data_IF_895212521064
#
_entry.id   IF_895212521064
#
_cell.length_a   1.000
_cell.length_b   1.000
_cell.length_c   1.000
_cell.angle_alpha   90.00
_cell.angle_beta   90.00
_cell.angle_gamma   90.00
#
_symmetry.space_group_name_H-M   'P 1'
#
loop_
_entity.id
_entity.type
_entity.pdbx_description
1 polymer ?
#
# COMPACT_ATOMS: atom_id res chain seq x y z
N UNK A 1 -13.09 20.12 -19.22
CA UNK A 1 -11.67 21.09 -19.08
C UNK A 1 -12.08 22.18 -19.81
N UNK A 2 -11.56 23.68 -19.05
CA UNK A 2 -11.93 25.08 -19.79
C UNK A 2 -10.74 25.15 -21.03
N UNK A 3 -11.77 24.89 -22.21
CA UNK A 3 -10.58 24.87 -23.54
C UNK A 3 -10.22 26.23 -24.11
N UNK A 4 -9.94 27.57 -22.95
CA UNK A 4 -9.94 28.15 -23.36
C UNK A 4 -8.43 28.95 -22.15
N UNK A 5 -7.96 28.15 -20.98
CA UNK A 5 -7.04 27.81 -20.15
C UNK A 5 -5.92 27.63 -20.88
N UNK A 6 -4.90 28.40 -21.14
CA UNK A 6 -3.40 28.02 -21.48
C UNK A 6 -2.82 27.95 -20.17
N UNK A 7 -2.08 27.15 -19.31
CA UNK A 7 -1.08 26.60 -18.37
C UNK A 7 -0.14 27.63 -18.63
N UNK A 8 0.91 28.49 -19.34
CA UNK A 8 1.45 29.20 -19.05
C UNK A 8 1.77 30.59 -18.90
N UNK A 9 -0.16 31.04 -19.98
CA UNK A 9 0.01 32.51 -19.93
C UNK A 9 -1.16 32.51 -19.00
N UNK A 10 -1.82 31.79 -18.60
CA UNK A 10 -2.85 31.82 -17.52
C UNK A 10 -2.63 30.98 -15.90
N UNK A 11 -1.73 31.39 -16.12
CA UNK A 11 -0.87 30.52 -14.18
C UNK A 11 -1.76 30.89 -13.29
N UNK A 12 -2.42 31.63 -12.95
CA UNK A 12 -3.21 31.68 -11.87
C UNK A 12 -4.46 30.89 -11.78
N UNK A 13 -5.25 30.82 -13.06
CA UNK A 13 -6.42 30.43 -13.24
C UNK A 13 -6.28 29.04 -13.56
N UNK A 14 -5.30 28.96 -14.28
CA UNK A 14 -4.70 27.36 -14.27
C UNK A 14 -4.71 26.84 -12.79
N UNK A 15 -3.78 27.64 -12.00
CA UNK A 15 -3.83 26.89 -10.29
C UNK A 15 -5.55 26.78 -9.26
N UNK A 16 -6.14 28.00 -10.07
CA UNK A 16 -7.45 27.94 -9.60
C UNK A 16 -8.39 26.56 -9.86
N UNK A 17 -8.38 26.23 -11.20
CA UNK A 17 -8.81 24.91 -12.27
C UNK A 17 -8.04 23.97 -11.96
N UNK A 18 -6.92 23.58 -11.16
CA UNK A 18 -6.07 22.48 -10.85
C UNK A 18 -6.21 22.00 -9.28
N UNK A 19 -6.64 23.56 -8.09
CA UNK A 19 -7.29 23.22 -6.95
C UNK A 19 -8.83 22.61 -7.39
N UNK A 20 -9.48 23.13 -8.01
CA UNK A 20 -10.75 22.72 -8.15
C UNK A 20 -11.10 21.37 -8.39
N UNK A 21 -10.06 20.96 -9.35
CA UNK A 21 -9.99 19.36 -10.15
C UNK A 21 -9.39 18.19 -8.45
N UNK A 22 -8.56 18.41 -7.74
CA UNK A 22 -8.03 18.28 -6.65
C UNK A 22 -9.37 18.00 -5.26
N UNK A 23 -10.09 19.39 -5.43
CA UNK A 23 -11.05 19.21 -4.73
C UNK A 23 -12.02 18.24 -4.63
N UNK A 24 -12.70 18.33 -6.27
CA UNK A 24 -13.46 17.66 -6.66
C UNK A 24 -13.36 15.88 -6.55
N UNK A 25 -11.55 15.44 -6.62
CA UNK A 25 -11.42 13.93 -6.28
C UNK A 25 -11.65 13.66 -4.91
N UNK A 26 -10.99 14.52 -3.62
CA UNK A 26 -11.02 15.35 -2.53
C UNK A 26 -12.18 14.78 -1.93
N UNK A 27 -13.35 15.42 -2.68
CA UNK A 27 -15.15 14.96 -1.86
C UNK A 27 -15.13 13.80 -2.51
N UNK A 28 -14.80 13.52 -3.38
CA UNK A 28 -15.08 11.77 -4.10
C UNK A 28 -14.55 10.64 -3.00
N UNK A 29 -13.30 11.02 -2.21
CA UNK A 29 -13.16 10.06 -1.46
C UNK A 29 -13.56 10.59 -0.09
N UNK A 30 -13.92 11.21 0.21
CA UNK A 30 -14.53 11.47 1.64
C UNK A 30 -15.93 10.79 1.45
N UNK A 31 -16.91 10.85 0.30
CA UNK A 31 -18.04 10.57 -0.02
C UNK A 31 -18.12 9.15 -0.13
N UNK A 32 -17.01 8.45 -0.70
CA UNK A 32 -16.93 6.90 -0.62
C UNK A 32 -16.81 6.21 0.73
N UNK A 33 -15.93 7.40 1.65
CA UNK A 33 -15.87 7.07 2.99
C UNK A 33 -16.79 6.76 4.11
N UNK A 34 -18.00 8.23 3.92
CA UNK A 34 -18.88 8.04 4.46
C UNK A 34 -19.98 7.20 3.59
N UNK A 35 -19.75 6.67 2.63
CA UNK A 35 -20.80 5.22 2.03
C UNK A 35 -20.28 4.30 2.22
N UNK A 36 -19.22 4.32 2.82
CA UNK A 36 -18.53 2.42 3.34
C UNK A 36 -18.71 2.63 4.84
N UNK A 37 -18.23 3.46 5.77
CA UNK A 37 -18.29 3.66 6.61
C UNK A 37 -18.97 4.18 7.60
N UNK A 38 -20.62 4.94 7.17
CA UNK A 38 -21.70 6.28 7.40
C UNK A 38 -20.08 7.33 8.17
N UNK A 39 -21.67 8.16 8.60
CA UNK A 39 -20.98 9.62 8.95
C UNK A 39 -20.71 9.44 10.43
N UNK A 40 -20.77 8.14 10.99
CA UNK A 40 -20.24 7.92 11.96
C UNK A 40 -18.70 7.95 12.32
N UNK A 41 -18.26 7.26 11.61
CA UNK A 41 -16.90 7.17 11.72
C UNK A 41 -15.57 8.09 11.70
N UNK A 42 -16.08 8.98 11.04
CA UNK A 42 -14.96 10.48 11.64
C UNK A 42 -14.59 11.20 12.29
N UNK A 43 -14.54 10.13 13.08
CA UNK A 43 -13.62 10.93 14.64
C UNK A 43 -13.09 9.98 15.20
N UNK A 44 -12.22 8.82 14.90
CA UNK A 44 -11.68 7.72 15.89
C UNK A 44 -9.74 8.36 15.26
N UNK A 45 -9.03 8.75 16.19
CA UNK A 45 -7.59 8.78 15.99
C UNK A 45 -7.27 7.64 15.70
N UNK A 46 -6.16 7.00 15.02
CA UNK A 46 -5.08 6.45 14.39
C UNK A 46 -4.88 4.94 15.12
N UNK A 47 -5.49 4.79 16.57
CA UNK A 47 -5.59 3.44 17.20
C UNK A 47 -6.60 3.04 18.05
N UNK A 48 -7.80 3.23 17.33
CA UNK A 48 -8.81 2.62 18.13
C UNK A 48 -9.60 1.97 16.89
N UNK A 49 -9.27 0.62 16.79
CA UNK A 49 -9.56 0.05 15.37
C UNK A 49 -11.17 -0.77 15.98
N UNK A 50 -11.92 0.11 16.10
CA UNK A 50 -13.29 -0.57 16.31
C UNK A 50 -13.82 -0.13 15.13
N UNK A 51 -13.90 -0.31 13.97
CA UNK A 51 -14.49 -0.63 12.91
C UNK A 51 -15.81 -1.53 13.06
N UNK A 52 -16.79 -1.68 12.61
CA UNK A 52 -17.53 -2.31 12.40
C UNK A 52 -17.23 -3.44 12.26
N UNK A 53 -17.62 -5.10 12.58
CA UNK A 53 -16.88 -6.20 12.12
C UNK A 53 -17.19 -6.75 10.99
N UNK A 54 -17.71 -5.64 10.01
CA UNK A 54 -18.06 -5.89 8.41
C UNK A 54 -17.72 -4.68 7.49
N UNK A 55 -16.76 -3.57 8.05
CA UNK A 55 -16.25 -2.41 7.21
C UNK A 55 -15.23 -2.92 6.93
N UNK A 56 -15.28 -2.44 5.13
CA UNK A 56 -14.31 -3.17 4.26
C UNK A 56 -13.49 -1.94 4.13
N UNK A 57 -11.55 -1.97 4.56
CA UNK A 57 -10.63 -0.83 3.80
C UNK A 57 -10.90 -0.35 2.73
N UNK A 58 -10.69 0.82 2.84
CA UNK A 58 -10.99 1.62 1.46
C UNK A 58 -9.19 2.36 1.57
N UNK A 59 -8.80 1.42 0.71
CA UNK A 59 -7.48 2.53 0.27
C UNK A 59 -7.24 2.76 -0.72
N UNK A 60 -6.39 3.45 -1.20
CA UNK A 60 -5.57 4.31 -2.25
C UNK A 60 -3.89 4.05 -2.92
N UNK A 61 -4.55 3.81 -4.39
CA UNK A 61 -3.11 3.67 -4.79
C UNK A 61 -2.90 5.25 -5.34
N UNK A 62 -1.53 5.37 -5.05
CA UNK A 62 -1.18 7.09 -5.18
C UNK A 62 0.32 7.62 -5.90
N UNK A 63 0.70 8.58 -6.44
CA UNK A 63 1.62 9.04 -6.58
C UNK A 63 2.53 9.50 -5.80
N UNK A 64 3.99 9.24 -5.80
CA UNK A 64 4.87 9.32 -5.09
C UNK A 64 5.20 10.63 -4.57
N UNK A 65 5.43 11.86 -5.14
CA UNK A 65 5.78 13.09 -4.92
C UNK A 65 4.12 13.75 -4.44
N UNK A 66 3.97 14.58 -3.51
CA UNK A 66 2.48 14.83 -3.57
C UNK A 66 2.19 16.28 -3.87
N UNK A 67 3.27 16.90 -4.24
CA UNK A 67 3.11 18.16 -5.07
C UNK A 67 2.62 17.68 -6.55
N UNK A 68 3.47 16.86 -7.33
CA UNK A 68 3.23 16.51 -8.57
C UNK A 68 1.52 15.21 -9.03
N UNK A 69 1.63 14.88 -7.57
CA UNK A 69 0.61 14.28 -7.16
C UNK A 69 -1.08 15.43 -7.02
N UNK A 70 -0.76 16.18 -6.50
CA UNK A 70 -1.77 17.09 -6.36
C UNK A 70 -2.12 18.04 -7.87
N UNK A 71 -0.54 18.16 -8.62
CA UNK A 71 -0.77 19.32 -9.51
C UNK A 71 -0.96 18.75 -11.08
N UNK A 72 -0.45 17.47 -10.68
CA UNK A 72 -0.94 16.40 -12.33
C UNK A 72 -1.66 15.17 -12.49
N UNK A 73 -1.88 15.23 -11.15
CA UNK A 73 -3.12 13.70 -10.56
C UNK A 73 -3.94 13.82 -9.74
N UNK A 74 -4.24 15.24 -9.17
CA UNK A 74 -5.44 15.97 -8.63
C UNK A 74 -5.93 15.04 -7.16
N UNK A 75 -4.58 14.66 -7.11
CA UNK A 75 -4.48 13.53 -5.69
C UNK A 75 -4.06 14.38 -4.49
N UNK A 76 -4.52 14.56 -3.33
CA UNK A 76 -4.29 15.18 -2.14
C UNK A 76 -4.48 14.29 -1.05
N UNK A 77 -3.80 12.92 -1.40
CA UNK A 77 -3.82 12.06 -0.63
C UNK A 77 -3.42 12.16 1.18
N UNK A 78 -2.31 13.41 0.95
CA UNK A 78 -1.81 13.67 2.65
C UNK A 78 -3.35 14.22 3.34
N UNK A 79 -4.23 14.60 2.66
CA UNK A 79 -5.57 15.19 3.44
C UNK A 79 -6.08 14.03 3.58
N UNK A 80 -6.19 13.69 2.52
CA UNK A 80 -6.99 12.10 2.70
C UNK A 80 -6.55 11.12 3.69
N UNK A 81 -5.21 10.71 4.09
CA UNK A 81 -4.43 9.65 5.03
C UNK A 81 -4.69 10.83 6.29
N UNK A 82 -4.54 11.99 6.78
CA UNK A 82 -4.68 12.80 7.67
C UNK A 82 -5.57 13.09 8.47
N UNK A 83 -6.84 13.20 7.04
CA UNK A 83 -8.95 12.65 7.64
C UNK A 83 -9.15 11.47 8.38
N UNK A 84 -8.77 10.70 7.68
CA UNK A 84 -8.88 9.43 7.71
C UNK A 84 -9.71 8.84 7.47
N UNK A 85 -9.90 9.17 5.98
CA UNK A 85 -10.92 8.97 4.54
C UNK A 85 -10.27 7.46 4.18
N UNK A 86 -9.12 7.49 3.93
CA UNK A 86 -8.68 6.19 3.65
C UNK A 86 -7.85 5.31 4.75
N UNK A 87 -7.79 3.74 4.83
CA UNK A 87 -7.11 3.39 6.25
C UNK A 87 -6.11 2.94 5.25
N UNK A 88 -5.29 3.24 4.64
CA UNK A 88 -4.04 2.91 4.21
C UNK A 88 -3.58 3.69 2.97
N UNK A 89 -2.56 3.73 2.29
CA UNK A 89 -2.05 4.21 1.35
C UNK A 89 -1.38 3.59 0.20
N UNK A 90 -0.86 3.31 -0.76
CA UNK A 90 -0.21 2.53 -1.62
C UNK A 90 0.57 3.36 -2.89
N UNK A 91 1.75 4.20 -2.42
CA UNK A 91 2.32 4.60 -3.26
C UNK A 91 3.23 3.98 -4.19
N UNK A 92 2.70 4.14 -5.32
CA UNK A 92 3.24 3.46 -6.83
C UNK A 92 4.51 4.34 -7.41
N UNK A 93 5.64 3.26 -6.89
CA UNK A 93 7.10 3.68 -7.33
C UNK A 93 7.48 3.54 -8.62
N UNK A 94 6.51 2.86 -9.47
CA UNK A 94 7.13 3.09 -10.31
C UNK A 94 8.46 3.23 -11.62
N UNK A 95 9.19 1.98 -10.75
CA UNK A 95 10.31 2.23 -10.89
C UNK A 95 11.34 0.96 -10.70
N UNK A 96 12.22 0.37 -11.40
CA UNK A 96 13.37 -0.40 -11.22
C UNK A 96 14.18 -0.70 -9.78
N UNK A 97 14.52 0.57 -9.50
CA UNK A 97 15.24 1.39 -8.73
C UNK A 97 14.98 0.64 -7.09
N UNK A 98 15.67 -0.52 -6.37
CA UNK A 98 15.73 -0.76 -5.12
C UNK A 98 15.88 0.13 -4.66
N UNK A 99 16.84 0.90 -4.52
CA UNK A 99 16.88 2.52 -3.75
C UNK A 99 15.94 3.69 -3.94
N UNK A 100 15.30 3.61 -4.86
CA UNK A 100 14.26 4.43 -5.66
C UNK A 100 12.95 4.15 -4.28
N UNK A 101 12.65 2.52 -4.34
CA UNK A 101 11.87 1.80 -3.53
C UNK A 101 11.85 2.32 -2.48
N UNK A 102 13.31 2.17 -1.61
CA UNK A 102 13.33 2.08 -0.27
C UNK A 102 13.11 4.03 -0.08
N UNK A 103 13.57 4.99 -0.54
CA UNK A 103 13.57 6.19 -0.36
C UNK A 103 12.10 6.69 -0.01
N UNK A 104 11.29 6.02 -1.16
CA UNK A 104 9.69 6.24 -1.06
C UNK A 104 8.74 6.09 -0.29
N UNK A 105 9.59 4.73 -0.05
CA UNK A 105 8.46 4.03 1.35
C UNK A 105 9.01 4.69 2.67
N UNK A 106 10.20 4.96 2.93
CA UNK A 106 10.79 5.54 4.27
C UNK A 106 9.74 6.84 4.21
N UNK A 107 9.99 7.78 3.13
CA UNK A 107 8.94 9.02 3.56
C UNK A 107 7.39 8.66 3.53
N UNK A 108 7.21 7.95 3.32
CA UNK A 108 5.56 7.69 3.10
C UNK A 108 5.23 7.01 4.89
N UNK A 109 6.32 6.69 5.22
CA UNK A 109 6.11 5.97 6.25
C UNK A 109 6.07 7.19 7.35
N UNK A 110 7.17 7.94 7.14
CA UNK A 110 7.51 8.84 8.22
C UNK A 110 5.41 10.14 8.23
N UNK A 111 5.27 10.43 7.05
CA UNK A 111 4.08 11.54 6.92
C UNK A 111 2.85 10.66 6.45
N UNK A 112 2.52 9.48 6.01
CA UNK A 112 1.58 9.32 5.86
C UNK A 112 0.52 9.24 6.96
N UNK A 113 0.85 9.15 8.00
CA UNK A 113 -0.01 8.72 9.42
C UNK A 113 -1.16 7.49 9.32
N UNK A 114 -1.30 6.46 8.08
CA UNK A 114 -1.97 5.53 7.90
C UNK A 114 -1.07 4.69 7.52
N UNK A 115 -1.01 3.06 7.78
CA UNK A 115 -0.75 2.18 7.06
C UNK A 115 -0.11 2.52 5.63
N UNK A 116 1.17 1.60 4.80
CA UNK A 116 1.57 2.16 3.56
C UNK A 116 1.68 0.65 3.35
N UNK A 117 1.41 0.48 1.81
CA UNK A 117 1.53 -1.03 1.00
C UNK A 117 2.76 -0.66 0.23
N UNK A 118 3.64 -0.32 0.01
CA UNK A 118 4.68 0.02 -0.86
C UNK A 118 4.14 -1.20 -2.29
N UNK A 119 4.09 -0.29 -3.38
CA UNK A 119 3.66 -0.24 -4.67
C UNK A 119 5.19 -0.88 -5.33
N UNK A 120 5.90 -1.85 -5.61
CA UNK A 120 6.64 -2.65 -6.23
C UNK A 120 6.11 -2.94 -8.31
N UNK A 121 6.94 -2.18 -9.12
CA UNK A 121 6.75 -2.54 -10.25
C UNK A 121 7.60 -3.01 -11.16
N UNK A 122 8.47 -4.17 -10.50
CA UNK A 122 9.65 -4.73 -11.05
C UNK A 122 9.01 -6.46 -11.97
N UNK A 123 7.57 -6.76 -11.27
CA UNK A 123 7.17 -7.53 -12.31
C UNK A 123 6.96 -7.43 -13.98
N UNK A 124 6.10 -5.92 -13.51
CA UNK A 124 6.12 -5.27 -14.82
C UNK A 124 6.79 -4.71 -15.73
N UNK A 125 8.11 -4.41 -14.88
CA UNK A 125 9.36 -3.96 -15.52
C UNK A 125 10.40 -5.01 -16.29
N UNK A 126 9.57 -6.69 -16.41
CA UNK A 126 10.66 -7.62 -16.59
C UNK A 126 11.62 -7.84 -15.27
N UNK A 127 11.78 -7.67 -14.43
CA UNK A 127 12.74 -7.45 -13.65
C UNK A 127 12.83 -8.43 -13.35
N UNK A 128 13.98 -9.61 -12.61
CA UNK A 128 14.64 -10.54 -12.43
C UNK A 128 13.79 -11.23 -11.19
N UNK A 129 13.65 -12.42 -10.79
CA UNK A 129 12.77 -12.86 -9.27
C UNK A 129 14.01 -12.78 -8.53
N UNK A 130 15.40 -11.82 -8.27
CA UNK A 130 16.10 -11.87 -6.73
C UNK A 130 15.97 -10.28 -7.17
N UNK A 131 15.91 -9.64 -8.19
CA UNK A 131 15.70 -8.01 -8.05
C UNK A 131 13.93 -7.73 -7.61
N UNK A 132 12.92 -8.70 -7.75
CA UNK A 132 11.88 -8.69 -7.11
C UNK A 132 12.74 -8.60 -5.75
N UNK A 133 12.52 -9.72 -5.57
CA UNK A 133 12.60 -9.84 -3.63
C UNK A 133 13.57 -9.11 -3.19
N UNK A 134 14.55 -8.21 -3.71
CA UNK A 134 15.43 -6.93 -3.32
C UNK A 134 14.72 -6.04 -3.22
N UNK A 135 13.83 -5.56 -4.06
CA UNK A 135 13.10 -4.31 -4.22
C UNK A 135 12.05 -4.80 -2.61
N UNK A 136 11.22 -5.83 -2.24
CA UNK A 136 10.12 -6.22 -1.47
C UNK A 136 11.32 -6.26 -0.09
N UNK A 137 12.13 -6.54 -0.39
CA UNK A 137 12.92 -6.62 1.28
C UNK A 137 13.81 -4.78 1.92
N UNK A 138 13.85 -4.38 0.50
CA UNK A 138 14.24 -2.74 0.86
C UNK A 138 12.47 -2.04 1.72
N UNK A 139 11.69 -2.04 0.39
CA UNK A 139 10.56 -1.29 1.12
C UNK A 139 10.31 -2.14 2.59
N UNK A 140 10.24 -3.42 2.84
CA UNK A 140 10.16 -3.68 4.34
C UNK A 140 11.02 -3.25 5.50
N UNK A 141 12.45 -2.90 5.30
CA UNK A 141 13.57 -2.58 5.61
C UNK A 141 12.87 -1.11 5.96
N UNK A 142 12.47 -0.59 5.39
CA UNK A 142 12.57 0.96 5.00
C UNK A 142 10.65 1.52 5.96
N UNK A 143 10.14 0.53 6.10
CA UNK A 143 9.05 0.47 7.37
C UNK A 143 7.75 0.19 5.99
N UNK A 144 7.45 -0.40 5.03
CA UNK A 144 6.18 -0.45 4.67
C UNK A 144 5.44 -1.71 5.60
N UNK A 145 4.67 -1.71 5.85
CA UNK A 145 3.05 -2.37 6.74
C UNK A 145 2.52 -3.48 5.58
N UNK A 146 3.00 -2.92 4.28
CA UNK A 146 2.56 -4.07 3.57
C UNK A 146 3.28 -3.49 2.27
N UNK A 147 3.12 -4.68 1.23
CA UNK A 147 3.55 -4.71 -0.33
C UNK A 147 2.21 -5.11 -1.48
N UNK A 148 2.25 -4.51 -2.37
CA UNK A 148 1.64 -4.64 -3.71
C UNK A 148 2.70 -4.78 -5.05
N UNK A 149 2.30 -5.68 -5.47
CA UNK A 149 3.14 -6.38 -6.52
C UNK A 149 2.18 -5.90 -7.93
N UNK A 150 2.97 -4.96 -9.00
CA UNK A 150 1.86 -4.76 -10.23
C UNK A 150 2.91 -5.22 -11.27
N UNK A 151 2.14 -6.29 -11.89
CA UNK A 151 1.20 -6.74 -11.80
C UNK A 151 0.84 -8.25 -12.10
N UNK A 152 -0.29 -9.02 -11.38
CA UNK A 152 -0.60 -10.78 -11.62
C UNK A 152 0.23 -11.20 -12.81
N UNK A 153 -0.40 -10.30 -14.38
CA UNK A 153 0.24 -11.09 -15.54
C UNK A 153 1.59 -11.27 -15.82
N UNK A 154 2.21 -10.38 -14.92
CA UNK A 154 4.03 -10.58 -15.05
C UNK A 154 4.23 -10.70 -14.30
N UNK A 155 3.65 -11.49 -13.42
CA UNK A 155 4.32 -12.36 -12.00
C UNK A 155 4.41 -13.94 -12.36
N UNK A 156 5.93 -14.15 -12.93
CA UNK A 156 6.56 -15.06 -13.40
C UNK A 156 6.11 -16.24 -12.27
N UNK A 157 6.87 -17.53 -12.53
CA UNK A 157 6.57 -18.87 -11.37
C UNK A 157 7.92 -18.40 -11.16
N UNK A 158 8.89 -18.62 -11.20
CA UNK A 158 10.33 -18.20 -10.26
C UNK A 158 10.08 -16.89 -9.69
N UNK A 159 9.56 -15.91 -9.94
CA UNK A 159 8.95 -14.55 -8.93
C UNK A 159 8.42 -15.30 -7.93
N UNK A 160 7.24 -16.15 -7.92
CA UNK A 160 6.47 -16.53 -7.34
C UNK A 160 7.28 -17.31 -6.53
N UNK A 161 8.05 -18.48 -6.54
CA UNK A 161 8.61 -19.30 -5.72
C UNK A 161 9.96 -18.69 -5.22
N UNK A 162 10.71 -17.64 -5.31
CA UNK A 162 11.68 -16.42 -4.82
C UNK A 162 10.66 -15.61 -3.58
N UNK A 163 10.21 -15.47 -3.57
CA UNK A 163 9.19 -14.45 -3.47
C UNK A 163 8.37 -15.62 -1.53
N UNK A 164 7.86 -16.58 -1.74
CA UNK A 164 7.88 -17.41 -1.16
C UNK A 164 8.73 -17.75 0.12
N UNK A 165 9.88 -18.25 -0.92
CA UNK A 165 11.07 -18.63 0.28
C UNK A 165 11.76 -17.46 0.99
N UNK A 166 11.65 -16.64 0.84
CA UNK A 166 12.71 -15.09 1.17
C UNK A 166 12.08 -14.56 2.00
N UNK A 167 11.04 -13.99 1.64
CA UNK A 167 10.14 -13.06 2.55
C UNK A 167 9.16 -12.83 3.29
N UNK A 168 8.70 -14.10 2.37
CA UNK A 168 7.17 -14.22 3.10
C UNK A 168 7.05 -15.85 3.69
N UNK A 169 7.94 -16.04 4.05
CA UNK A 169 7.90 -17.67 5.01
C UNK A 169 6.94 -17.85 6.00
N UNK A 170 6.29 -18.87 5.53
CA UNK A 170 4.73 -19.42 6.95
C UNK A 170 5.99 -20.02 7.38
N UNK A 171 4.95 -19.67 8.80
CA UNK A 171 5.40 -19.94 10.19
C UNK A 171 5.27 -21.88 9.79
N UNK A 172 6.71 -22.52 10.11
CA UNK A 172 6.79 -23.76 10.67
C UNK A 172 6.20 -23.80 11.56
N UNK A 173 5.06 -25.48 10.75
CA UNK A 173 4.35 -25.71 11.92
C UNK A 173 4.78 -26.39 13.40
N UNK A 174 4.91 -25.63 14.39
CA UNK A 174 5.40 -25.65 15.40
C UNK A 174 5.11 -27.32 16.24
N UNK A 175 6.09 -27.86 16.10
CA UNK A 175 6.22 -29.43 16.12
C UNK A 175 4.93 -30.03 16.66
N UNK A 176 4.58 -30.83 15.83
CA UNK A 176 3.36 -31.72 16.37
C UNK A 176 4.54 -33.09 17.38
N UNK A 177 3.98 -32.74 18.17
CA UNK A 177 4.67 -33.36 19.58
C UNK A 177 4.45 -35.29 18.90
N UNK A 178 5.47 -35.51 18.39
CA UNK A 178 5.82 -36.84 18.10
C UNK A 178 5.29 -37.52 19.46
N UNK A 179 4.58 -38.54 19.61
CA UNK A 179 3.94 -39.52 20.74
C UNK A 179 4.99 -40.25 20.69
N UNK A 180 5.19 -40.28 22.42
CA UNK A 180 6.36 -41.46 22.70
C UNK A 180 6.32 -42.95 22.53
N UNK A 181 7.29 -43.43 22.46
CA UNK A 181 6.88 -44.77 22.22
C UNK A 181 6.11 -45.51 23.66
N UNK A 182 5.02 -45.86 23.08
CA UNK A 182 4.42 -46.95 24.49
C UNK A 182 5.44 -47.67 25.41
N UNK A 183 6.00 -47.96 26.39
CA UNK A 183 6.50 -49.30 26.43
C UNK A 183 5.79 -50.39 26.38
N UNK A 184 6.03 -51.49 25.80
CA UNK A 184 4.97 -52.67 25.73
C UNK A 184 4.98 -53.26 27.63
N UNK A 185 3.75 -53.75 27.85
CA UNK A 185 3.90 -54.29 29.16
C UNK A 185 4.53 -55.57 29.43
N UNK A 186 5.35 -56.17 29.63
CA UNK A 186 6.26 -57.38 29.89
C UNK A 186 4.93 -58.40 30.52
N UNK A 187 4.91 -59.33 29.90
CA UNK A 187 3.79 -60.73 30.35
C UNK A 187 4.51 -61.36 31.01
N UNK A 188 4.10 -61.49 32.32
CA UNK A 188 4.90 -62.74 33.67
C UNK A 188 4.28 -63.74 32.74
N UNK A 189 5.03 -64.96 33.08
CA UNK A 189 5.06 -66.61 33.45
C UNK A 189 5.53 -66.87 34.24
#
# INVERSE_FOLDING_TARGET
>A
DPLSLDPDRDAAQWQQWSQFKTDQVTRFVKRVHELVYGQRRLRHHARDYTAPPHALPLTAAVFTDPEQARLLKHQDWQTWAQSGWVDALAPMTLTSSIKTVGEVTRRFHQVAGVPVYSGIFGPFNSNTATHVVEQVGEAKAEGADGIILFDTAHLTSPMQTALRLGLFELPKPQGACMPQPTSAPATGH
#
